data_IF_791349147606
#
_entry.id   IF_791349147606
#
_cell.length_a   1.000
_cell.length_b   1.000
_cell.length_c   1.000
_cell.angle_alpha   90.00
_cell.angle_beta   90.00
_cell.angle_gamma   90.00
#
_symmetry.space_group_name_H-M   'P 1'
#
loop_
_entity.id
_entity.type
_entity.pdbx_description
1 polymer ?
#
# COMPACT_ATOMS: atom_id res chain seq x y z
N UNK A 1 11.68 -6.46 -31.62
CA UNK A 1 10.90 -5.53 -31.25
C UNK A 1 10.45 -4.59 -32.36
N UNK A 2 9.33 -3.91 -32.93
CA UNK A 2 9.28 -2.76 -34.27
C UNK A 2 8.90 -1.42 -32.92
N UNK A 3 9.43 -0.63 -33.73
CA UNK A 3 9.31 0.97 -33.10
C UNK A 3 7.82 0.92 -31.84
N UNK A 4 6.50 0.43 -32.90
CA UNK A 4 5.47 0.74 -32.04
C UNK A 4 5.06 -0.44 -31.09
N UNK A 5 6.12 -0.99 -30.78
CA UNK A 5 5.78 -2.14 -29.70
C UNK A 5 6.63 -2.04 -28.88
N UNK A 6 7.59 -1.03 -28.69
CA UNK A 6 8.67 -0.52 -27.63
C UNK A 6 7.72 0.54 -27.20
N UNK A 7 6.71 1.65 -28.14
CA UNK A 7 6.01 2.68 -27.52
C UNK A 7 4.62 1.83 -26.53
N UNK A 8 4.54 0.83 -27.09
CA UNK A 8 3.13 0.53 -26.38
C UNK A 8 3.64 -0.23 -25.13
N UNK A 9 4.74 -1.20 -25.09
CA UNK A 9 4.86 -1.11 -23.86
C UNK A 9 5.38 -0.27 -22.34
N UNK A 10 5.80 0.71 -23.46
CA UNK A 10 6.33 1.96 -22.66
C UNK A 10 5.00 2.87 -22.06
N UNK A 11 3.93 3.13 -22.77
CA UNK A 11 2.47 3.31 -22.39
C UNK A 11 2.20 2.04 -21.02
N UNK A 12 2.34 1.27 -21.28
CA UNK A 12 1.85 0.07 -20.50
C UNK A 12 2.32 -0.07 -19.38
N UNK A 13 3.97 0.23 -19.41
CA UNK A 13 4.35 0.08 -17.94
C UNK A 13 4.48 1.42 -17.32
N UNK A 14 4.18 2.61 -17.84
CA UNK A 14 3.58 4.08 -17.58
C UNK A 14 2.45 4.13 -16.52
N UNK A 15 1.20 3.40 -16.84
CA UNK A 15 -0.09 3.02 -16.37
C UNK A 15 0.23 2.21 -15.39
N UNK A 16 0.83 0.68 -15.17
CA UNK A 16 0.91 -0.21 -14.51
C UNK A 16 2.02 0.29 -13.36
N UNK A 17 3.20 1.17 -13.44
CA UNK A 17 4.13 1.43 -12.35
C UNK A 17 3.05 2.69 -11.42
N UNK A 18 1.78 3.58 -12.29
CA UNK A 18 1.03 4.53 -11.52
C UNK A 18 0.10 4.30 -11.09
N UNK A 19 -0.53 3.38 -11.54
CA UNK A 19 -1.87 2.78 -11.22
C UNK A 19 -2.07 1.13 -10.23
N UNK A 20 -0.44 0.70 -10.58
CA UNK A 20 -0.71 -0.20 -10.10
C UNK A 20 0.88 -0.71 -8.92
N UNK A 21 1.62 -0.16 -9.05
CA UNK A 21 2.89 -0.09 -8.46
C UNK A 21 3.42 0.52 -7.75
N UNK A 22 2.81 1.80 -7.58
CA UNK A 22 2.64 2.95 -6.94
C UNK A 22 2.17 3.10 -5.65
N UNK A 23 0.68 2.66 -5.99
CA UNK A 23 -0.48 2.49 -5.16
C UNK A 23 -0.09 1.56 -4.05
N UNK A 24 0.28 -0.17 -4.89
CA UNK A 24 0.78 -1.07 -4.02
C UNK A 24 1.97 -0.55 -2.70
N UNK A 25 3.22 -0.18 -3.51
CA UNK A 25 4.19 0.49 -2.57
C UNK A 25 3.67 1.23 -1.52
N UNK A 26 2.69 2.01 -1.70
CA UNK A 26 2.46 2.93 -0.41
C UNK A 26 1.60 2.04 0.55
N UNK A 27 1.10 1.52 0.01
CA UNK A 27 0.22 0.39 0.99
C UNK A 27 0.88 -0.74 2.32
N UNK A 28 1.66 -0.77 1.01
CA UNK A 28 3.13 -1.68 1.99
C UNK A 28 3.74 -0.60 3.00
N UNK A 29 4.15 0.69 2.84
CA UNK A 29 4.45 1.82 3.60
C UNK A 29 3.51 2.17 4.68
N UNK A 30 2.31 2.23 3.95
CA UNK A 30 1.49 2.59 5.15
C UNK A 30 1.01 1.32 6.65
N UNK A 31 1.34 0.61 5.89
CA UNK A 31 1.81 -0.72 6.79
C UNK A 31 2.57 -1.00 8.16
N UNK A 32 3.49 -0.23 7.87
CA UNK A 32 5.02 -0.22 8.80
C UNK A 32 4.30 1.32 9.48
N UNK A 33 3.90 2.39 8.82
CA UNK A 33 3.94 3.44 9.36
C UNK A 33 2.22 4.11 9.93
N UNK A 34 1.44 3.77 9.44
CA UNK A 34 -0.18 4.88 9.69
C UNK A 34 -0.66 3.31 10.47
N UNK A 35 -0.90 2.28 9.67
CA UNK A 35 -1.42 0.94 10.69
C UNK A 35 -0.68 1.09 11.83
N UNK A 36 0.65 0.92 12.28
CA UNK A 36 1.04 0.68 13.35
C UNK A 36 1.07 1.45 14.15
N UNK A 37 1.08 2.76 13.72
CA UNK A 37 0.84 3.71 14.89
C UNK A 37 -0.95 3.63 15.76
N UNK A 38 -1.33 3.88 14.10
CA UNK A 38 -3.15 3.24 14.45
C UNK A 38 -3.61 2.18 15.94
N UNK A 39 -2.90 0.75 15.34
CA UNK A 39 -3.08 -0.35 16.22
C UNK A 39 -2.34 -0.16 17.66
N UNK A 40 -1.36 0.48 17.47
CA UNK A 40 -1.08 0.83 19.42
C UNK A 40 -2.12 2.17 19.61
N UNK A 41 -2.57 2.97 19.24
CA UNK A 41 -3.51 3.51 19.93
C UNK A 41 -5.10 2.83 19.99
N UNK A 42 -5.30 1.88 19.39
CA UNK A 42 -6.32 0.76 19.42
C UNK A 42 -6.21 -0.14 20.72
N UNK A 43 -5.23 -0.85 20.53
CA UNK A 43 -4.49 -1.34 21.95
C UNK A 43 -4.66 -0.07 23.30
N UNK A 44 -3.97 1.20 23.40
CA UNK A 44 -4.07 1.95 24.13
C UNK A 44 -5.96 2.13 24.86
N UNK A 45 -6.67 2.42 23.84
CA UNK A 45 -8.10 2.50 24.26
C UNK A 45 -9.16 1.16 24.39
N UNK A 46 -8.28 -0.16 24.68
CA UNK A 46 -9.05 -1.21 25.07
C UNK A 46 -9.30 -1.93 23.88
N UNK A 47 -9.72 -1.42 22.45
CA UNK A 47 -10.17 -1.85 21.39
C UNK A 47 -9.72 -2.96 21.04
N UNK A 48 -8.14 -3.66 21.06
CA UNK A 48 -7.81 -4.57 20.64
C UNK A 48 -6.96 -5.14 21.71
N UNK A 49 -6.26 -6.73 21.88
CA UNK A 49 -5.52 -6.72 22.62
C UNK A 49 -3.90 -6.58 21.84
N UNK A 50 -3.32 -6.47 22.60
CA UNK A 50 -1.44 -6.45 22.39
C UNK A 50 -1.67 -7.38 21.11
N UNK A 51 -1.46 -8.85 22.07
CA UNK A 51 -1.27 -9.99 21.58
C UNK A 51 -1.58 -10.17 20.01
N UNK A 52 -3.19 -9.93 19.76
CA UNK A 52 -3.97 -9.94 18.25
C UNK A 52 -3.07 -9.16 17.38
N UNK A 53 -2.41 -7.70 17.85
CA UNK A 53 -1.61 -7.16 17.15
C UNK A 53 -0.45 -7.50 17.12
N UNK A 54 0.37 -8.25 17.74
CA UNK A 54 2.20 -9.02 17.22
C UNK A 54 2.15 -10.40 16.67
N UNK A 55 0.36 -10.78 16.90
CA UNK A 55 0.34 -12.28 15.99
C UNK A 55 -0.16 -11.49 14.61
N UNK A 56 -1.09 -10.54 14.20
CA UNK A 56 -1.75 -10.00 12.93
C UNK A 56 -1.11 -9.03 12.08
N UNK A 57 -0.56 -7.98 12.83
CA UNK A 57 0.50 -6.94 12.19
C UNK A 57 1.56 -7.61 11.28
N UNK A 58 2.44 -8.38 12.00
CA UNK A 58 3.70 -8.90 11.50
C UNK A 58 3.51 -9.71 10.01
N UNK A 59 2.21 -10.51 10.23
CA UNK A 59 1.84 -11.46 8.78
C UNK A 59 1.61 -10.40 8.11
N UNK A 60 1.07 -9.52 7.98
CA UNK A 60 -0.06 -8.07 7.28
C UNK A 60 1.29 -7.69 6.70
N UNK A 61 2.29 -7.57 7.14
CA UNK A 61 3.50 -6.38 6.71
C UNK A 61 3.97 -7.39 5.80
N UNK A 62 4.82 -8.65 6.15
CA UNK A 62 5.72 -9.45 5.59
C UNK A 62 4.64 -9.63 4.18
N UNK A 63 3.37 -10.07 3.85
CA UNK A 63 2.40 -10.23 3.18
C UNK A 63 2.98 -9.28 1.92
N UNK A 64 2.83 -7.72 2.24
CA UNK A 64 2.82 -6.70 1.96
C UNK A 64 4.23 -6.05 1.14
N UNK A 65 5.02 -6.17 1.92
CA UNK A 65 6.95 -6.57 1.24
C UNK A 65 6.64 -7.51 0.12
N UNK A 66 6.36 -8.60 0.15
CA UNK A 66 6.32 -9.29 -0.78
C UNK A 66 6.16 -9.06 -2.15
N UNK A 67 4.64 -8.36 -1.82
CA UNK A 67 3.82 -8.43 -3.01
C UNK A 67 4.47 -7.21 -3.63
N UNK A 68 5.05 -6.30 -2.67
CA UNK A 68 5.54 -5.06 -3.38
C UNK A 68 7.15 -5.18 -3.83
N UNK A 69 7.32 -6.12 -3.58
CA UNK A 69 8.80 -6.75 -4.31
C UNK A 69 8.89 -7.41 -5.60
N UNK A 70 7.51 -8.09 -5.88
CA UNK A 70 7.13 -8.82 -7.02
C UNK A 70 6.66 -7.95 -8.20
N UNK A 71 6.01 -7.14 -7.94
CA UNK A 71 5.46 -5.79 -8.66
C UNK A 71 6.69 -4.60 -9.20
N UNK A 72 7.43 -4.71 -8.03
CA UNK A 72 8.66 -3.60 -8.37
C UNK A 72 9.65 -5.00 -9.72
N UNK A 73 9.46 -5.88 -9.17
CA UNK A 73 10.54 -7.03 -9.98
C UNK A 73 9.65 -7.20 -11.61
N UNK A 74 8.52 -6.94 -11.91
CA UNK A 74 7.76 -7.06 -13.37
C UNK A 74 7.76 -5.80 -13.78
N UNK A 75 7.86 -4.55 -12.82
CA UNK A 75 8.40 -3.24 -13.66
C UNK A 75 9.32 -3.61 -13.94
N UNK A 76 10.30 -3.70 -13.53
CA UNK A 76 12.04 -3.58 -13.65
C UNK A 76 12.51 -4.36 -14.97
N UNK A 77 11.79 -5.64 -15.03
CA UNK A 77 12.24 -6.41 -16.20
C UNK A 77 11.51 -6.28 -17.25
N UNK A 78 9.92 -5.35 -17.17
CA UNK A 78 8.95 -4.77 -18.32
C UNK A 78 10.10 -3.34 -18.98
N UNK A 79 10.19 -2.44 -17.84
CA UNK A 79 11.11 -1.33 -18.51
C UNK A 79 12.95 -1.74 -19.01
N UNK A 80 13.50 -2.98 -18.46
CA UNK A 80 14.11 -3.70 -19.42
C UNK A 80 14.44 -4.19 -20.44
N UNK A 81 12.99 -4.45 -20.85
CA UNK A 81 13.09 -5.15 -22.24
C UNK A 81 12.45 -3.97 -23.41
N UNK A 82 11.75 -2.68 -23.00
CA UNK A 82 11.44 -1.93 -23.34
C UNK A 82 12.67 -0.29 -23.45
N UNK A 83 13.90 -0.82 -23.05
CA UNK A 83 15.32 0.05 -22.88
C UNK A 83 15.36 0.97 -24.16
N UNK A 84 15.67 2.30 -24.18
CA UNK A 84 15.78 2.92 -23.04
C UNK A 84 14.84 3.45 -22.64
N UNK A 85 13.70 3.90 -23.25
CA UNK A 85 12.59 4.55 -23.24
C UNK A 85 11.38 3.67 -21.75
N UNK A 86 11.75 2.81 -22.02
CA UNK A 86 10.53 2.12 -20.87
C UNK A 86 11.36 2.95 -19.25
N UNK A 87 12.56 2.95 -19.07
CA UNK A 87 12.83 2.80 -18.11
C UNK A 87 12.53 4.81 -17.31
N UNK A 88 12.57 5.16 -18.04
CA UNK A 88 11.38 6.92 -18.39
C UNK A 88 9.96 6.69 -18.26
N UNK A 89 9.28 6.04 -19.00
CA UNK A 89 7.90 5.69 -18.82
C UNK A 89 7.69 4.92 -17.26
N UNK A 90 8.01 3.74 -17.03
CA UNK A 90 8.36 3.33 -15.59
C UNK A 90 8.58 4.36 -14.72
N UNK A 91 9.78 5.09 -14.96
CA UNK A 91 10.37 5.83 -13.58
C UNK A 91 9.33 6.94 -13.51
N UNK A 92 9.22 7.45 -14.45
CA UNK A 92 8.03 8.79 -14.09
C UNK A 92 6.50 8.39 -13.86
N UNK A 93 6.00 7.29 -14.63
CA UNK A 93 5.20 7.31 -13.97
C UNK A 93 5.07 6.43 -12.16
N UNK A 94 5.75 6.11 -11.83
CA UNK A 94 6.42 5.80 -10.22
C UNK A 94 6.39 6.89 -9.20
N UNK A 95 6.99 8.15 -10.13
CA UNK A 95 7.12 8.98 -9.61
C UNK A 95 5.88 9.78 -8.71
N UNK A 96 4.90 10.22 -10.36
CA UNK A 96 4.14 10.65 -10.21
C UNK A 96 3.05 9.94 -9.75
N UNK A 97 2.98 8.17 -9.48
CA UNK A 97 2.11 7.53 -8.70
C UNK A 97 2.13 7.86 -7.30
N UNK A 98 3.33 8.05 -6.76
CA UNK A 98 3.69 8.18 -5.04
C UNK A 98 3.41 9.43 -4.79
N UNK A 99 3.72 10.77 -5.94
CA UNK A 99 2.79 11.80 -5.27
C UNK A 99 1.43 12.22 -5.19
N UNK A 100 0.53 11.64 -6.25
CA UNK A 100 -0.41 11.20 -6.22
C UNK A 100 -1.13 10.64 -5.36
N UNK A 101 -0.97 9.37 -5.33
CA UNK A 101 -1.53 8.27 -3.74
C UNK A 101 -1.13 9.11 -2.45
N UNK A 102 -0.32 9.27 -2.19
CA UNK A 102 0.69 10.10 -0.78
C UNK A 102 -0.16 10.02 0.12
N UNK A 103 -1.54 10.23 0.25
CA UNK A 103 -2.85 10.33 1.06
C UNK A 103 -2.78 8.38 2.19
N UNK A 104 -2.73 7.68 0.99
CA UNK A 104 -2.59 6.39 1.46
C UNK A 104 -1.87 5.81 2.78
N UNK A 105 -0.73 6.59 2.46
CA UNK A 105 0.79 6.77 3.84
C UNK A 105 0.02 7.55 5.23
N UNK A 106 -1.10 8.39 5.01
CA UNK A 106 -1.53 9.52 5.86
C UNK A 106 -2.74 8.99 6.32
N UNK A 107 -2.51 9.56 7.81
CA UNK A 107 -3.83 9.12 8.70
C UNK A 107 -5.22 9.47 8.33
N UNK A 108 -6.17 8.31 7.76
CA UNK A 108 -7.12 8.80 6.68
C UNK A 108 -8.26 7.78 7.33
N UNK A 109 -9.30 8.17 6.63
CA UNK A 109 -10.88 6.97 7.09
C UNK A 109 -10.34 5.78 6.28
N UNK A 110 -9.67 5.60 5.16
CA UNK A 110 -9.19 3.95 4.83
C UNK A 110 -8.41 3.60 5.35
N UNK A 111 -7.18 3.98 6.44
CA UNK A 111 -6.49 3.66 7.44
C UNK A 111 -7.79 2.48 8.57
N UNK A 112 -8.71 3.59 9.27
CA UNK A 112 -9.55 2.87 9.64
C UNK A 112 -10.84 2.30 9.26
N UNK A 113 -10.75 1.70 8.28
CA UNK A 113 -11.55 0.76 7.21
C UNK A 113 -10.64 -0.44 7.03
N UNK A 114 -9.32 -0.36 6.45
CA UNK A 114 -8.28 -1.63 6.93
C UNK A 114 -8.03 -1.78 7.89
N UNK A 115 -8.23 -1.27 8.94
CA UNK A 115 -7.79 -2.06 10.47
C UNK A 115 -9.17 -2.37 11.26
N UNK A 116 -10.29 -2.51 10.45
CA UNK A 116 -11.93 -2.79 10.93
C UNK A 116 -11.81 -4.06 10.16
N UNK A 117 -11.32 -3.82 8.79
CA UNK A 117 -11.08 -5.40 8.16
C UNK A 117 -10.31 -6.18 8.67
N UNK A 118 -8.95 -5.65 9.25
CA UNK A 118 -8.16 -6.76 9.65
C UNK A 118 -8.19 -6.87 11.08
N UNK A 119 -9.16 -6.49 12.28
CA UNK A 119 -9.27 -6.98 12.84
C UNK A 119 -10.63 -7.26 13.84
N UNK A 120 -11.35 -7.46 12.61
CA UNK A 120 -12.78 -7.55 12.73
C UNK A 120 -13.09 -8.57 13.88
N UNK A 121 -12.62 -9.63 13.67
CA UNK A 121 -12.62 -11.01 14.50
C UNK A 121 -12.43 -10.72 15.90
N UNK A 122 -11.23 -9.72 16.27
CA UNK A 122 -10.56 -9.80 17.15
C UNK A 122 -10.66 -8.70 17.81
N UNK A 123 -11.80 -7.50 17.77
CA UNK A 123 -11.80 -6.25 18.16
C UNK A 123 -13.07 -5.95 18.95
N UNK A 124 -13.34 -5.50 19.83
CA UNK A 124 -14.57 -4.58 20.76
C UNK A 124 -15.25 -3.74 19.40
N UNK A 125 -16.01 -3.97 18.69
CA UNK A 125 -16.62 -3.15 17.65
C UNK A 125 -17.48 -2.06 18.27
N UNK A 126 -17.82 -2.08 19.79
CA UNK A 126 -18.47 -1.08 20.28
C UNK A 126 -17.84 0.27 20.60
N UNK A 127 -16.62 0.04 21.20
CA UNK A 127 -15.50 0.72 21.70
C UNK A 127 -14.65 1.39 20.23
N UNK A 128 -14.45 0.45 19.30
CA UNK A 128 -13.68 0.83 17.86
C UNK A 128 -14.74 1.90 17.22
N UNK A 129 -16.07 2.14 17.43
CA UNK A 129 -17.64 3.04 16.48
C UNK A 129 -16.94 4.09 17.30
N UNK A 130 -17.26 4.24 18.83
CA UNK A 130 -17.15 5.60 19.36
C UNK A 130 -15.65 6.15 19.35
N UNK A 131 -14.46 5.60 19.44
CA UNK A 131 -13.24 6.51 18.92
C UNK A 131 -13.26 7.03 17.47
N UNK A 132 -14.13 6.29 16.85
CA UNK A 132 -14.12 6.52 15.11
C UNK A 132 -15.26 8.21 15.20
N UNK A 133 -16.19 7.90 15.46
CA UNK A 133 -17.11 8.81 16.19
C UNK A 133 -16.49 10.14 16.53
N UNK A 134 -15.50 9.76 17.67
CA UNK A 134 -14.79 11.06 18.12
C UNK A 134 -14.11 11.48 17.75
N UNK A 135 -12.91 11.18 17.12
CA UNK A 135 -11.73 11.61 16.11
C UNK A 135 -11.74 11.87 14.75
N UNK A 136 -13.21 11.10 13.69
CA UNK A 136 -13.16 10.92 12.74
C UNK A 136 -14.94 11.78 12.36
#
# INVERSE_FOLDING_TARGET
>A
MGDLGILIIGVVDTFFAFFVVAPMMLQAASLFGVQKQFAKAMVQEGVVKQEDVDRIHPKKQIAGVVISLIMLAVLAFTCAKASPWGYICGGVGLVVGLLKYRAIVQYNSETVKRFKNTYKDEMDVAKFNKFVETHF
#
